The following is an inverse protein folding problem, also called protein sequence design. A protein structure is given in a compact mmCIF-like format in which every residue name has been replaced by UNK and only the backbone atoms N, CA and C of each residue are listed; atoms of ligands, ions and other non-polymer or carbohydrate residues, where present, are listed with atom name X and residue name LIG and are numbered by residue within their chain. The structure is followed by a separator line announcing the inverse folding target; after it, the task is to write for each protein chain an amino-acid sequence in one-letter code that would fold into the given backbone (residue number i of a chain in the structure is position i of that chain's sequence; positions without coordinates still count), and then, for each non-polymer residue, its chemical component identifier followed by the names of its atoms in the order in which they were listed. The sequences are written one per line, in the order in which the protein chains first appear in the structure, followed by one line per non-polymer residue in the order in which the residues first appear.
data_IF_478804941738
#
_entry.id   IF_478804941738
#
_cell.length_a   1.000
_cell.length_b   1.000
_cell.length_c   1.000
_cell.angle_alpha   90.00
_cell.angle_beta   90.00
_cell.angle_gamma   90.00
#
_symmetry.space_group_name_H-M   'P 1'
#
loop_
_entity.id
_entity.type
_entity.pdbx_description
1 polymer ?
#
# COMPACT_ATOMS: atom_id res chain seq x y z
N UNK A 1 -21.49 -5.01 -32.35
CA UNK A 1 -21.51 -4.92 -31.25
C UNK A 1 -20.86 -4.19 -30.36
N UNK A 2 -21.02 -3.11 -29.93
CA UNK A 2 -20.59 -1.94 -28.64
C UNK A 2 -20.38 -2.56 -27.75
N UNK A 3 -19.58 -2.64 -27.12
CA UNK A 3 -19.00 -3.15 -25.73
C UNK A 3 -19.39 -1.61 -25.22
N UNK A 4 -19.84 -1.51 -24.02
CA UNK A 4 -19.89 -0.48 -22.97
C UNK A 4 -18.76 -0.18 -22.25
N UNK A 5 -18.31 1.12 -22.62
CA UNK A 5 -16.80 1.07 -22.24
C UNK A 5 -17.21 1.61 -20.40
N UNK A 6 -16.83 1.02 -19.58
CA UNK A 6 -17.66 0.66 -18.32
C UNK A 6 -17.01 2.53 -17.24
N UNK A 7 -18.27 3.06 -16.94
CA UNK A 7 -17.57 4.39 -16.56
C UNK A 7 -17.58 4.31 -14.99
N UNK A 8 -15.91 4.96 -14.65
CA UNK A 8 -15.27 5.12 -13.35
C UNK A 8 -15.60 4.75 -12.25
N UNK A 9 -17.05 4.31 -11.86
CA UNK A 9 -17.67 4.42 -10.50
C UNK A 9 -17.77 2.97 -10.12
N UNK A 10 -17.62 2.26 -10.87
CA UNK A 10 -18.05 0.96 -10.46
C UNK A 10 -16.82 -0.09 -10.28
N UNK A 11 -15.36 0.27 -10.19
CA UNK A 11 -14.04 -0.33 -10.13
C UNK A 11 -13.71 0.18 -8.68
N UNK A 12 -14.42 0.01 -7.62
CA UNK A 12 -14.13 -0.19 -6.26
C UNK A 12 -13.99 -1.19 -5.46
N UNK A 13 -13.49 -2.20 -6.10
CA UNK A 13 -13.34 -3.86 -5.71
C UNK A 13 -12.40 -4.05 -4.39
N UNK A 14 -12.79 -4.87 -3.65
CA UNK A 14 -11.78 -4.59 -2.43
C UNK A 14 -10.41 -4.84 -2.92
N UNK A 15 -10.06 -5.05 -3.87
CA UNK A 15 -8.70 -4.65 -4.21
C UNK A 15 -8.07 -3.41 -4.35
N UNK A 16 -8.92 -2.26 -3.85
CA UNK A 16 -8.74 -1.01 -4.14
C UNK A 16 -8.28 -0.29 -2.84
N UNK A 17 -7.72 -1.00 -1.93
CA UNK A 17 -6.86 -1.28 -1.11
C UNK A 17 -6.01 -1.91 -0.42
N UNK A 18 -5.15 -1.08 -0.23
CA UNK A 18 -4.03 -1.63 0.43
C UNK A 18 -4.25 -2.12 1.96
N UNK A 19 -3.48 -3.26 2.55
CA UNK A 19 -4.16 -3.81 3.89
C UNK A 19 -2.40 -4.29 4.35
N UNK A 20 -2.29 -3.68 5.63
CA UNK A 20 -1.18 -4.37 6.24
C UNK A 20 -1.58 -4.27 8.15
N UNK A 21 -0.59 -4.93 8.82
CA UNK A 21 -0.59 -5.17 10.38
C UNK A 21 0.87 -4.77 10.84
N UNK A 22 0.66 -4.50 12.06
CA UNK A 22 1.76 -4.48 12.75
C UNK A 22 2.51 -6.01 13.04
N UNK A 23 3.85 -6.35 13.45
CA UNK A 23 4.24 -7.33 13.94
C UNK A 23 3.43 -8.37 14.75
N UNK A 24 2.89 -8.06 15.76
CA UNK A 24 2.16 -8.50 16.81
C UNK A 24 0.31 -9.12 16.20
N UNK A 25 -0.17 -8.22 15.75
CA UNK A 25 -1.10 -8.31 14.60
C UNK A 25 -2.59 -7.36 15.41
N UNK A 26 -1.91 -6.99 16.70
CA UNK A 26 -3.11 -6.28 17.50
C UNK A 26 -3.25 -5.04 16.51
N UNK A 27 -2.70 -4.44 15.68
CA UNK A 27 -2.88 -3.21 15.03
C UNK A 27 -3.40 -3.79 13.33
N UNK A 28 -4.02 -3.31 12.96
CA UNK A 28 -4.20 -3.18 11.37
C UNK A 28 -5.09 -2.34 10.84
N UNK A 29 -4.22 -1.74 9.14
CA UNK A 29 -4.90 -0.89 8.81
C UNK A 29 -5.23 -1.06 7.30
N UNK A 30 -5.89 -0.19 6.68
CA UNK A 30 -6.54 -0.23 5.29
C UNK A 30 -6.13 0.99 4.70
N UNK A 31 -5.94 1.35 3.73
CA UNK A 31 -5.34 2.43 2.91
C UNK A 31 -6.10 2.36 1.15
N UNK A 32 -6.83 3.38 0.75
CA UNK A 32 -7.01 3.48 -0.83
C UNK A 32 -5.66 3.26 -1.47
N UNK A 33 -5.86 2.82 -2.70
CA UNK A 33 -5.09 2.27 -3.51
C UNK A 33 -4.50 3.34 -4.15
N UNK A 34 -5.56 4.50 -4.69
CA UNK A 34 -5.39 5.80 -5.11
C UNK A 34 -4.30 6.64 -4.69
N UNK A 35 -4.26 6.62 -3.04
CA UNK A 35 -3.61 7.30 -2.51
C UNK A 35 -1.84 6.95 -2.33
N UNK A 36 -1.57 5.58 -2.92
CA UNK A 36 -0.31 5.28 -3.30
C UNK A 36 0.59 6.04 -4.24
N UNK A 37 1.70 6.59 -4.06
CA UNK A 37 2.59 6.62 -4.68
C UNK A 37 3.60 5.81 -5.77
N UNK A 38 3.68 4.70 -4.91
CA UNK A 38 4.50 3.33 -5.01
C UNK A 38 5.14 2.98 -3.53
N UNK A 39 6.31 1.72 -4.18
CA UNK A 39 7.35 1.03 -3.35
C UNK A 39 7.91 1.35 -3.63
N UNK A 40 9.26 1.48 -2.60
CA UNK A 40 11.00 1.57 -2.47
C UNK A 40 11.67 1.08 -1.52
N UNK A 41 12.73 0.26 -1.56
CA UNK A 41 13.64 0.18 -0.84
C UNK A 41 14.16 1.27 -0.10
N UNK A 42 14.15 1.84 1.31
CA UNK A 42 14.79 2.58 1.87
C UNK A 42 16.28 1.58 2.49
N UNK A 43 17.25 2.61 2.52
CA UNK A 43 18.27 1.89 3.43
C UNK A 43 18.96 3.04 3.99
N UNK A 44 18.19 4.35 4.88
CA UNK A 44 18.97 5.32 5.55
C UNK A 44 18.61 4.65 6.92
N UNK A 45 19.50 5.37 7.82
CA UNK A 45 19.98 5.18 8.86
C UNK A 45 18.31 4.92 10.14
N UNK A 46 17.72 5.65 9.94
CA UNK A 46 16.42 6.21 10.85
C UNK A 46 15.47 4.35 9.68
N UNK A 47 15.56 4.55 8.80
CA UNK A 47 14.89 2.73 8.33
C UNK A 47 15.47 1.94 8.79
N UNK A 48 16.69 1.77 8.76
CA UNK A 48 17.29 0.58 9.68
C UNK A 48 17.24 -0.07 10.78
N UNK A 49 17.62 1.48 11.74
CA UNK A 49 17.07 0.83 12.97
C UNK A 49 15.82 1.08 13.69
N UNK A 50 14.54 1.58 12.74
CA UNK A 50 13.50 1.16 13.11
C UNK A 50 12.65 -0.09 12.72
N UNK A 51 13.61 -0.85 11.71
CA UNK A 51 13.05 -2.45 11.03
C UNK A 51 13.74 -3.54 11.31
N UNK A 52 14.99 -3.06 11.69
CA UNK A 52 16.63 -3.96 12.19
C UNK A 52 16.74 -4.34 10.91
N UNK A 53 16.70 -3.93 9.56
CA UNK A 53 16.45 -4.97 8.56
C UNK A 53 17.71 -3.76 7.23
N UNK A 54 18.58 -3.89 6.77
CA UNK A 54 19.23 -3.43 5.95
C UNK A 54 18.72 -2.57 4.90
N UNK A 55 17.74 -2.70 4.14
CA UNK A 55 16.31 -2.50 3.71
C UNK A 55 15.11 -2.35 4.12
N UNK A 56 14.27 -1.37 4.25
CA UNK A 56 12.90 -1.43 4.86
C UNK A 56 12.25 -1.05 3.39
N UNK A 57 11.26 -1.82 3.63
CA UNK A 57 10.13 -1.94 1.60
C UNK A 57 9.15 -0.23 2.67
N UNK A 58 8.96 0.44 1.92
CA UNK A 58 8.38 1.70 2.17
C UNK A 58 7.76 2.14 1.12
N UNK A 59 6.23 2.76 2.09
CA UNK A 59 5.18 3.10 0.92
C UNK A 59 4.70 4.22 1.13
N UNK A 60 5.33 5.23 0.23
CA UNK A 60 4.87 6.73 0.80
C UNK A 60 3.17 6.68 -0.12
N UNK A 61 2.40 7.65 0.72
CA UNK A 61 1.18 7.86 0.22
C UNK A 61 1.02 9.44 0.13
#
# INVERSE_FOLDING_TARGET
MDHPKPTNKEVLDMSDKYTGQCLCGSFRYSIPTIDLEGAFSCHYIDCRRTTGSDFAAVVPF
#
